data_IF_257115647829
#
_entry.id   IF_257115647829
#
_cell.length_a   1.000
_cell.length_b   1.000
_cell.length_c   1.000
_cell.angle_alpha   90.00
_cell.angle_beta   90.00
_cell.angle_gamma   90.00
#
_symmetry.space_group_name_H-M   'P 1'
#
loop_
_entity.id
_entity.type
_entity.pdbx_description
1 polymer ?
#
# COMPACT_ATOMS: atom_id res chain seq x y z
N UNK A 1 8.01 -15.49 47.87
CA UNK A 1 6.41 -15.06 47.56
C UNK A 1 6.45 -13.14 47.78
N UNK A 2 6.70 -12.99 48.58
CA UNK A 2 6.48 -11.02 49.11
C UNK A 2 7.06 -10.53 47.55
N UNK A 3 8.03 -10.63 47.31
CA UNK A 3 8.69 -10.12 46.04
C UNK A 3 7.81 -10.27 44.38
N UNK A 4 7.05 -11.38 44.24
CA UNK A 4 6.29 -11.47 43.14
C UNK A 4 5.12 -10.87 43.36
N UNK A 5 4.44 -10.32 44.70
CA UNK A 5 3.45 -9.27 44.92
C UNK A 5 3.38 -8.09 44.01
N UNK A 6 5.08 -7.35 44.82
CA UNK A 6 5.66 -6.24 44.69
C UNK A 6 5.50 -5.91 42.81
N UNK A 7 6.13 -6.82 42.58
CA UNK A 7 6.58 -6.65 40.95
C UNK A 7 5.46 -6.45 40.53
N UNK A 8 4.08 -7.37 40.56
CA UNK A 8 2.68 -7.57 39.56
C UNK A 8 1.99 -6.13 40.29
N UNK A 9 2.05 -5.75 41.60
CA UNK A 9 1.37 -4.27 41.86
C UNK A 9 2.19 -2.83 40.88
N UNK A 10 3.71 -2.69 40.55
CA UNK A 10 4.08 -2.36 39.63
C UNK A 10 3.98 -2.03 38.07
N UNK A 11 3.84 -3.29 37.76
CA UNK A 11 3.45 -3.69 36.27
C UNK A 11 1.99 -2.84 35.82
N UNK A 12 1.08 -2.74 37.12
CA UNK A 12 -0.30 -2.03 36.94
C UNK A 12 -0.35 -0.11 36.74
N UNK A 13 0.81 0.02 36.91
CA UNK A 13 0.87 1.31 37.03
C UNK A 13 1.69 2.13 35.86
N UNK A 14 1.69 1.10 35.18
CA UNK A 14 2.23 1.82 33.58
C UNK A 14 1.48 2.20 32.46
N UNK A 15 0.31 1.09 33.24
CA UNK A 15 -1.22 1.66 32.13
C UNK A 15 -1.62 3.07 32.42
N UNK A 16 -1.12 3.70 32.16
CA UNK A 16 -2.02 5.23 32.24
C UNK A 16 -3.04 5.53 31.03
N UNK A 17 -4.08 4.02 30.34
CA UNK A 17 -4.97 4.01 29.84
C UNK A 17 -5.53 5.74 29.94
N UNK A 18 -5.48 6.24 28.63
CA UNK A 18 -6.26 7.55 28.77
C UNK A 18 -7.50 7.18 28.99
N UNK A 19 -8.42 7.31 30.29
CA UNK A 19 -9.69 6.72 30.46
C UNK A 19 -10.33 7.58 29.54
N UNK A 20 -10.86 7.06 27.94
CA UNK A 20 -12.42 7.55 27.99
C UNK A 20 -13.39 7.14 28.79
N UNK A 21 -13.52 7.71 30.11
CA UNK A 21 -14.14 8.02 31.18
C UNK A 21 -15.83 8.09 30.21
N UNK A 22 -17.07 7.24 30.67
CA UNK A 22 -18.18 8.07 30.32
C UNK A 22 -18.30 9.08 31.36
N UNK A 23 -18.54 10.05 31.05
CA UNK A 23 -19.17 11.15 31.44
C UNK A 23 -19.84 11.39 32.60
N UNK A 24 -21.06 10.83 32.26
CA UNK A 24 -22.20 10.32 32.84
C UNK A 24 -23.24 9.29 32.37
N UNK A 25 -22.85 8.05 33.47
CA UNK A 25 -24.03 6.83 33.03
C UNK A 25 -25.69 7.08 32.78
N UNK A 26 -26.66 8.38 33.01
CA UNK A 26 -27.91 8.59 32.94
C UNK A 26 -27.77 8.84 31.06
N UNK A 27 -26.75 9.16 30.65
CA UNK A 27 -26.20 9.21 28.80
C UNK A 27 -26.09 7.96 27.95
N UNK A 28 -26.93 7.92 27.06
CA UNK A 28 -27.12 6.58 26.47
C UNK A 28 -26.27 6.62 24.97
N UNK A 29 -26.16 7.92 24.55
CA UNK A 29 -25.09 8.66 23.34
C UNK A 29 -24.04 9.42 23.43
N UNK A 30 -22.86 9.45 22.79
CA UNK A 30 -21.85 10.95 23.04
C UNK A 30 -22.04 10.45 21.22
N UNK A 31 -21.10 11.94 20.84
CA UNK A 31 -20.55 12.02 19.69
C UNK A 31 -19.58 12.96 19.80
N UNK A 32 -18.69 12.16 19.44
CA UNK A 32 -16.94 13.16 19.36
C UNK A 32 -17.34 13.98 17.88
N UNK A 33 -16.76 15.78 18.15
CA UNK A 33 -16.49 16.69 17.24
C UNK A 33 -15.35 17.03 17.44
N UNK A 34 -14.66 16.85 16.38
CA UNK A 34 -13.38 17.37 16.24
C UNK A 34 -13.56 18.98 15.85
N UNK A 35 -12.79 20.11 16.29
CA UNK A 35 -12.48 20.88 15.59
C UNK A 35 -11.31 21.60 15.43
N UNK A 36 -10.62 21.89 14.81
CA UNK A 36 -9.14 22.12 13.67
C UNK A 36 -9.16 23.68 13.80
N UNK A 37 -8.46 24.53 14.24
CA UNK A 37 -7.98 25.81 14.49
C UNK A 37 -6.97 25.73 13.03
N UNK A 38 -6.80 26.72 12.48
CA UNK A 38 -6.16 27.28 11.24
C UNK A 38 -5.51 28.58 11.61
N UNK A 39 -5.55 28.46 12.94
CA UNK A 39 -4.69 30.00 13.27
C UNK A 39 -3.88 29.53 14.83
N UNK A 40 -3.53 30.96 15.55
CA UNK A 40 -2.88 31.05 16.66
C UNK A 40 -4.30 30.48 17.74
N UNK A 41 -3.71 30.33 18.76
CA UNK A 41 -4.50 30.08 20.47
C UNK A 41 -5.73 31.32 20.25
N UNK A 42 -6.94 31.12 20.42
CA UNK A 42 -8.23 31.62 20.76
C UNK A 42 -8.96 31.29 21.71
N UNK A 43 -8.82 32.18 22.50
CA UNK A 43 -9.57 32.39 24.15
C UNK A 43 -11.10 32.93 23.73
N UNK A 44 -11.70 31.94 25.09
CA UNK A 44 -13.86 32.49 25.00
C UNK A 44 -14.17 32.38 23.31
N UNK A 45 -13.66 31.60 22.53
CA UNK A 45 -14.07 31.55 21.21
C UNK A 45 -16.02 31.04 21.12
N UNK A 46 -16.50 31.58 20.78
CA UNK A 46 -18.26 31.31 20.36
C UNK A 46 -18.12 30.79 19.18
N UNK A 47 -18.22 29.16 19.00
CA UNK A 47 -18.04 28.47 17.77
C UNK A 47 -18.90 27.07 17.60
N UNK A 48 -19.91 27.81 16.32
CA UNK A 48 -21.48 27.13 15.86
C UNK A 48 -21.03 26.06 15.44
N UNK A 49 -21.79 24.60 15.97
CA UNK A 49 -22.00 23.81 15.29
C UNK A 49 -23.22 23.31 14.86
N UNK A 50 -22.86 23.07 13.26
CA UNK A 50 -24.44 22.39 12.73
C UNK A 50 -24.16 21.20 12.23
N UNK A 51 -25.44 20.74 13.50
CA UNK A 51 -26.25 19.46 13.01
C UNK A 51 -26.91 19.13 12.10
N UNK A 52 -26.78 18.36 11.06
CA UNK A 52 -27.71 17.50 9.95
C UNK A 52 -27.44 15.96 10.19
N UNK A 53 -28.50 15.78 9.07
CA UNK A 53 -28.52 14.07 8.88
C UNK A 53 -27.60 13.75 8.78
N UNK A 54 -26.26 13.87 8.14
CA UNK A 54 -25.01 13.49 7.73
C UNK A 54 -23.94 13.48 8.70
N UNK A 55 -24.38 13.95 10.23
CA UNK A 55 -23.29 13.92 11.41
C UNK A 55 -23.95 13.82 12.44
N UNK A 56 -25.64 14.05 12.71
CA UNK A 56 -25.98 13.60 13.90
C UNK A 56 -27.54 13.22 13.78
N UNK A 57 -27.91 12.00 14.32
CA UNK A 57 -28.45 11.12 14.87
C UNK A 57 -29.99 12.06 15.49
N UNK A 58 -31.04 12.68 14.78
CA UNK A 58 -31.95 13.64 15.57
C UNK A 58 -33.03 12.47 16.10
N UNK A 59 -33.08 10.96 16.15
CA UNK A 59 -34.53 10.00 16.29
C UNK A 59 -33.88 10.11 17.41
N UNK A 60 -32.43 9.92 18.15
CA UNK A 60 -31.99 9.79 18.95
C UNK A 60 -32.17 10.92 20.19
N UNK A 61 -32.51 11.66 20.11
CA UNK A 61 -32.56 13.25 20.96
C UNK A 61 -34.16 13.74 21.27
N UNK A 62 -34.26 14.27 21.76
CA UNK A 62 -35.59 15.03 22.12
C UNK A 62 -35.95 15.71 21.13
N UNK A 63 -37.86 15.95 20.78
CA UNK A 63 -37.76 17.02 19.62
C UNK A 63 -36.91 18.25 19.82
N UNK A 64 -36.97 19.02 20.75
CA UNK A 64 -36.62 20.07 21.21
C UNK A 64 -35.00 20.19 21.69
N UNK A 65 -34.23 18.96 21.48
CA UNK A 65 -32.92 19.17 22.02
C UNK A 65 -32.59 19.73 23.29
N UNK A 66 -33.44 19.35 24.15
CA UNK A 66 -33.19 19.41 25.37
C UNK A 66 -32.00 18.87 25.92
N UNK A 67 -32.19 17.42 26.05
CA UNK A 67 -31.42 16.36 26.19
C UNK A 67 -29.95 16.41 25.87
N UNK A 68 -29.29 17.88 25.20
CA UNK A 68 -28.02 18.28 24.46
C UNK A 68 -27.03 18.36 25.69
N UNK A 69 -25.82 17.89 25.75
CA UNK A 69 -25.03 18.30 26.14
C UNK A 69 -23.60 18.19 25.49
N UNK A 70 -22.82 19.44 25.99
CA UNK A 70 -21.40 19.55 25.53
C UNK A 70 -20.28 19.39 26.00
N UNK A 71 -19.34 18.52 25.85
CA UNK A 71 -18.34 18.47 26.61
C UNK A 71 -17.08 18.39 26.22
N UNK A 72 -16.04 18.99 26.75
CA UNK A 72 -14.73 19.24 26.59
C UNK A 72 -14.31 17.90 26.34
N UNK A 73 -13.24 17.81 25.36
CA UNK A 73 -12.18 16.65 25.48
C UNK A 73 -11.63 16.36 26.22
N UNK A 74 -11.44 16.72 27.67
CA UNK A 74 -11.30 16.26 28.79
C UNK A 74 -12.46 15.14 29.94
N UNK A 75 -13.00 14.77 28.90
CA UNK A 75 -14.66 13.68 28.98
C UNK A 75 -14.95 14.38 30.59
N UNK A 76 -14.91 15.31 30.90
CA UNK A 76 -15.49 16.10 32.31
C UNK A 76 -15.74 17.11 32.45
N UNK A 77 -15.33 18.26 31.83
CA UNK A 77 -15.58 20.01 31.70
C UNK A 77 -16.67 20.03 30.82
N UNK A 78 -18.30 20.38 31.71
CA UNK A 78 -19.36 20.78 30.73
C UNK A 78 -19.13 22.18 30.10
N UNK A 79 -19.30 22.54 28.73
CA UNK A 79 -19.01 23.63 28.35
C UNK A 79 -20.44 24.08 28.15
N UNK A 80 -20.27 25.78 28.14
CA UNK A 80 -21.40 26.57 27.95
C UNK A 80 -22.00 27.03 26.25
N UNK A 81 -22.97 25.86 25.90
CA UNK A 81 -23.63 26.39 24.65
C UNK A 81 -24.84 27.13 25.05
N UNK A 82 -25.49 27.06 23.54
CA UNK A 82 -27.02 27.69 23.31
C UNK A 82 -27.50 27.53 21.69
N UNK A 83 -28.49 26.76 21.84
CA UNK A 83 -29.41 26.27 21.06
C UNK A 83 -30.14 27.51 19.60
N UNK A 84 -29.64 28.07 19.11
CA UNK A 84 -30.15 28.88 18.10
C UNK A 84 -31.33 28.41 17.55
N UNK A 85 -31.36 27.27 16.82
CA UNK A 85 -32.22 26.64 16.03
C UNK A 85 -32.15 24.99 16.40
N UNK A 86 -33.55 24.71 16.83
CA UNK A 86 -33.17 23.22 17.09
C UNK A 86 -34.71 22.84 15.87
N UNK A 87 -34.98 21.76 14.49
CA UNK A 87 -35.48 21.90 13.62
C UNK A 87 -35.60 20.31 13.88
N UNK A 88 -36.51 19.27 14.60
CA UNK A 88 -36.20 17.99 14.92
C UNK A 88 -36.80 17.42 13.42
N UNK A 89 -38.14 17.97 12.85
CA UNK A 89 -38.93 17.64 11.78
C UNK A 89 -38.08 17.70 10.35
N UNK A 90 -37.22 18.99 10.40
CA UNK A 90 -36.27 19.15 9.00
C UNK A 90 -34.70 18.39 9.27
N UNK A 91 -34.66 18.05 10.42
CA UNK A 91 -33.51 17.31 10.86
C UNK A 91 -32.35 18.40 10.92
N UNK A 92 -32.39 19.13 11.47
CA UNK A 92 -31.23 20.30 11.19
C UNK A 92 -31.29 21.41 12.64
N UNK A 93 -30.36 21.56 13.41
CA UNK A 93 -30.00 22.03 14.79
C UNK A 93 -28.45 23.07 14.12
N UNK A 94 -28.68 24.45 15.23
CA UNK A 94 -28.01 25.08 14.87
C UNK A 94 -27.29 25.45 16.49
N UNK A 95 -26.39 25.21 17.00
CA UNK A 95 -25.82 24.78 19.08
C UNK A 95 -24.63 25.90 18.64
N UNK A 96 -24.56 26.80 19.06
CA UNK A 96 -23.12 27.79 19.67
C UNK A 96 -22.64 27.06 21.11
N UNK A 97 -21.49 27.10 20.60
CA UNK A 97 -20.70 26.29 21.88
C UNK A 97 -19.43 27.20 22.62
N UNK A 98 -19.42 27.78 23.82
CA UNK A 98 -18.59 28.40 24.15
C UNK A 98 -17.30 28.02 24.47
N UNK A 99 -16.44 27.69 23.94
CA UNK A 99 -15.10 26.80 24.00
C UNK A 99 -13.93 27.79 24.84
N UNK A 100 -13.31 27.42 25.75
CA UNK A 100 -12.59 28.42 26.74
C UNK A 100 -11.63 28.72 26.35
N UNK A 101 -10.97 27.76 25.05
CA UNK A 101 -9.49 28.03 24.89
C UNK A 101 -10.02 26.58 23.43
N UNK A 102 -9.53 27.67 22.36
CA UNK A 102 -9.26 26.55 21.22
C UNK A 102 -7.83 26.49 21.03
N UNK A 103 -7.16 25.38 21.05
CA UNK A 103 -5.85 25.41 21.00
C UNK A 103 -5.42 25.48 19.34
N UNK A 104 -3.87 26.04 19.32
CA UNK A 104 -3.01 26.12 17.96
C UNK A 104 -2.39 24.66 18.04
N UNK A 105 -2.10 24.02 16.92
CA UNK A 105 -1.27 22.86 17.15
C UNK A 105 -0.24 23.03 15.86
N UNK A 106 0.36 22.45 15.66
CA UNK A 106 1.72 22.05 14.71
C UNK A 106 1.98 20.84 14.88
N UNK A 107 2.75 20.34 13.81
CA UNK A 107 3.06 18.91 13.31
C UNK A 107 4.47 19.22 12.50
N UNK A 108 5.62 18.47 12.88
CA UNK A 108 6.85 18.57 11.81
C UNK A 108 6.41 16.54 11.75
N UNK A 109 6.78 16.38 10.16
CA UNK A 109 7.33 14.85 10.07
C UNK A 109 8.65 14.71 9.28
N UNK A 110 9.32 14.04 9.19
CA UNK A 110 10.54 13.75 8.06
C UNK A 110 11.00 12.32 7.68
N UNK A 111 11.54 11.69 7.10
CA UNK A 111 12.39 10.57 7.11
C UNK A 111 13.51 11.23 7.15
N UNK A 112 14.68 10.48 8.28
CA UNK A 112 15.92 10.38 8.72
C UNK A 112 16.59 8.92 8.01
N UNK A 113 17.74 9.18 7.63
CA UNK A 113 18.52 8.18 7.86
C UNK A 113 19.83 8.70 8.54
N UNK A 114 19.88 8.64 9.61
CA UNK A 114 21.64 8.60 10.46
C UNK A 114 22.70 8.50 9.76
N UNK A 115 23.81 9.07 9.83
CA UNK A 115 24.80 9.13 9.72
C UNK A 115 25.73 8.82 11.26
N UNK A 116 25.29 9.57 11.72
CA UNK A 116 25.72 10.12 13.46
C UNK A 116 24.43 9.85 14.48
N UNK A 117 24.53 9.25 15.24
CA UNK A 117 23.57 8.99 16.61
C UNK A 117 23.57 10.51 17.56
N UNK A 118 24.36 11.61 17.28
CA UNK A 118 24.12 12.60 17.92
C UNK A 118 24.27 13.76 16.97
N UNK A 119 23.18 14.47 16.82
CA UNK A 119 22.96 15.83 16.11
C UNK A 119 21.56 16.38 16.43
N UNK A 120 20.98 17.58 16.41
CA UNK A 120 20.04 18.16 16.21
C UNK A 120 18.83 18.44 14.86
N UNK A 121 18.48 17.83 14.90
CA UNK A 121 17.07 17.64 13.75
C UNK A 121 16.22 18.88 13.81
N UNK A 122 15.17 19.10 14.71
CA UNK A 122 14.71 20.72 14.62
C UNK A 122 14.92 21.67 15.73
N UNK A 123 14.82 22.87 15.27
CA UNK A 123 15.19 23.93 16.01
C UNK A 123 14.08 25.35 15.64
N UNK A 124 13.59 25.45 17.19
CA UNK A 124 13.16 26.86 17.15
C UNK A 124 13.37 27.64 18.58
N UNK A 125 12.56 28.46 19.07
CA UNK A 125 12.35 29.60 19.74
C UNK A 125 11.60 28.78 20.89
N UNK A 126 12.09 27.87 21.69
CA UNK A 126 11.15 26.76 22.81
C UNK A 126 10.38 25.54 21.87
N UNK A 127 11.37 24.78 21.08
CA UNK A 127 11.15 23.60 20.30
C UNK A 127 12.84 23.04 20.19
N UNK A 128 13.09 22.28 20.22
CA UNK A 128 14.21 21.02 20.39
C UNK A 128 14.32 19.81 20.25
N UNK A 129 14.45 19.28 18.75
CA UNK A 129 14.52 18.17 18.66
C UNK A 129 15.68 17.49 18.14
N UNK A 130 16.36 16.38 18.93
CA UNK A 130 18.67 16.24 18.99
C UNK A 130 17.73 14.46 19.13
N UNK A 131 18.91 13.95 18.32
CA UNK A 131 19.37 12.81 18.73
C UNK A 131 20.46 12.48 19.76
N UNK A 132 20.75 11.96 20.81
CA UNK A 132 21.41 11.81 21.63
C UNK A 132 21.47 10.05 22.07
N UNK A 133 22.69 9.62 21.29
CA UNK A 133 22.86 7.91 21.01
C UNK A 133 22.24 7.46 20.44
N UNK A 134 21.10 7.81 19.74
CA UNK A 134 20.32 7.04 18.86
C UNK A 134 18.67 7.39 19.36
N UNK A 135 18.81 7.97 20.60
CA UNK A 135 17.68 8.44 20.92
C UNK A 135 16.91 9.55 20.87
N UNK A 136 15.57 9.82 20.22
CA UNK A 136 15.48 11.61 19.75
C UNK A 136 14.47 11.88 20.61
N UNK A 137 15.54 12.76 21.27
CA UNK A 137 14.82 13.61 22.43
C UNK A 137 14.35 14.91 21.97
N UNK A 138 12.78 15.47 22.35
CA UNK A 138 12.05 16.68 21.78
C UNK A 138 11.72 17.19 23.25
N UNK A 139 12.06 18.35 23.08
CA UNK A 139 11.70 19.71 24.42
C UNK A 139 10.71 20.40 23.14
N UNK A 140 9.25 20.72 23.46
CA UNK A 140 8.67 21.48 23.50
C UNK A 140 7.65 22.95 24.73
N UNK A 141 8.61 23.64 24.62
CA UNK A 141 8.28 24.31 26.10
C UNK A 141 8.74 23.89 27.48
N UNK A 142 7.94 23.44 28.26
CA UNK A 142 7.77 22.74 29.32
C UNK A 142 8.34 21.13 29.37
N UNK A 143 6.96 20.93 28.27
CA UNK A 143 6.89 19.08 27.94
C UNK A 143 8.65 18.80 27.65
N UNK A 144 9.12 17.70 27.77
CA UNK A 144 10.31 16.98 27.14
C UNK A 144 9.69 15.21 27.37
N UNK A 145 10.20 14.92 25.99
CA UNK A 145 10.21 13.38 25.51
C UNK A 145 11.20 12.94 24.76
N UNK A 146 11.71 12.06 25.61
CA UNK A 146 12.51 11.20 25.17
C UNK A 146 12.15 10.25 24.47
N UNK A 147 12.06 9.62 22.92
CA UNK A 147 11.34 8.46 22.36
C UNK A 147 12.09 6.94 23.00
N UNK A 148 10.65 6.32 23.16
CA UNK A 148 11.51 4.82 23.51
C UNK A 148 11.80 4.09 22.71
N UNK A 149 11.77 4.30 21.18
CA UNK A 149 12.39 3.75 20.35
C UNK A 149 13.63 4.67 19.50
N UNK A 150 15.12 4.36 19.63
CA UNK A 150 16.05 4.42 19.14
C UNK A 150 16.18 4.37 17.67
N UNK A 151 16.44 5.40 17.17
CA UNK A 151 16.71 5.27 15.62
C UNK A 151 18.44 5.11 15.52
N UNK A 152 18.58 4.18 14.54
CA UNK A 152 19.67 2.95 13.76
C UNK A 152 20.55 4.14 13.00
N UNK A 153 21.62 3.58 12.68
CA UNK A 153 22.64 4.42 11.37
C UNK A 153 22.55 3.74 10.70
N UNK A 154 22.42 4.35 9.58
CA UNK A 154 22.23 3.90 7.98
C UNK A 154 20.96 3.41 7.77
N UNK A 155 19.95 3.21 8.33
CA UNK A 155 18.77 3.15 7.95
C UNK A 155 17.46 4.09 8.02
N UNK A 156 16.71 4.26 7.27
CA UNK A 156 15.42 5.23 7.01
C UNK A 156 14.37 4.57 8.35
N UNK A 157 14.86 6.18 8.91
CA UNK A 157 13.08 5.83 10.14
C UNK A 157 12.36 7.30 10.00
N UNK A 158 11.20 6.48 9.64
CA UNK A 158 9.91 7.74 9.80
C UNK A 158 10.16 8.68 11.13
N UNK A 159 10.02 9.74 11.53
CA UNK A 159 10.31 10.76 12.60
C UNK A 159 8.84 11.46 12.58
N UNK A 160 8.17 12.15 13.58
CA UNK A 160 7.40 13.17 13.44
C UNK A 160 6.78 13.39 14.79
N UNK A 161 6.70 14.50 15.08
CA UNK A 161 6.34 15.48 16.54
C UNK A 161 5.32 16.29 16.07
N UNK A 162 4.45 16.54 16.96
CA UNK A 162 3.03 17.36 17.47
C UNK A 162 3.56 17.95 18.71
N UNK A 163 3.13 19.31 18.61
CA UNK A 163 2.73 20.29 19.32
C UNK A 163 1.31 20.80 19.39
N UNK A 164 0.51 20.67 20.42
CA UNK A 164 -0.37 21.58 20.92
C UNK A 164 -0.34 21.27 22.27
N UNK A 165 -1.49 21.04 23.22
CA UNK A 165 -1.54 20.70 24.61
C UNK A 165 -0.74 19.60 25.54
N UNK A 166 -0.28 18.74 24.62
CA UNK A 166 0.62 17.50 24.99
C UNK A 166 1.95 17.58 23.50
N UNK A 167 2.85 17.46 24.03
CA UNK A 167 4.27 16.98 22.70
C UNK A 167 3.95 15.99 22.85
N UNK A 168 4.28 15.11 21.37
CA UNK A 168 3.36 14.00 21.17
C UNK A 168 5.37 13.52 20.23
N UNK A 169 5.52 12.51 20.39
CA UNK A 169 6.09 12.18 19.61
C UNK A 169 6.37 10.51 18.60
N UNK A 170 6.57 10.48 17.80
CA UNK A 170 6.41 8.96 16.99
C UNK A 170 7.69 8.89 16.03
N UNK A 171 8.02 7.69 16.38
CA UNK A 171 9.10 6.91 15.30
C UNK A 171 8.49 5.48 14.80
N UNK A 172 8.63 5.56 13.37
CA UNK A 172 8.39 4.97 12.52
C UNK A 172 6.76 4.21 12.53
N UNK A 173 6.20 5.83 12.35
CA UNK A 173 4.47 5.54 12.19
C UNK A 173 3.91 5.19 13.80
N UNK A 174 4.64 5.00 14.53
CA UNK A 174 3.92 4.57 15.99
C UNK A 174 4.69 5.68 17.22
N UNK A 175 4.01 5.93 17.86
CA UNK A 175 3.75 6.47 19.61
C UNK A 175 4.78 6.09 20.15
N UNK A 176 6.04 7.34 20.03
CA UNK A 176 7.19 6.50 21.09
C UNK A 176 7.56 7.38 22.03
N UNK A 177 6.33 8.59 22.61
CA UNK A 177 6.36 9.20 23.78
C UNK A 177 5.61 10.42 23.65
N UNK A 178 4.76 10.69 24.75
CA UNK A 178 3.81 11.82 25.21
C UNK A 178 4.00 12.65 26.36
N UNK A 179 4.36 14.03 26.73
CA UNK A 179 4.33 14.71 27.73
C UNK A 179 3.46 15.76 27.56
N UNK A 180 2.97 16.40 28.73
CA UNK A 180 2.29 17.01 28.97
C UNK A 180 2.30 18.58 28.98
N UNK A 181 1.83 20.13 29.12
CA UNK A 181 2.55 21.72 29.20
C UNK A 181 3.46 21.94 27.69
N UNK A 182 2.81 21.07 27.02
CA UNK A 182 4.00 21.61 25.38
C UNK A 182 3.27 22.50 24.81
N UNK A 183 4.11 23.57 24.56
CA UNK A 183 4.17 25.14 23.86
C UNK A 183 4.66 25.56 22.54
N UNK A 184 3.84 25.84 22.14
CA UNK A 184 4.31 26.54 20.24
C UNK A 184 5.47 27.14 20.50
N UNK A 185 6.46 26.89 19.68
CA UNK A 185 7.84 27.08 18.98
C UNK A 185 7.22 28.92 18.46
N UNK A 186 8.33 29.47 18.82
CA UNK A 186 8.65 31.03 18.19
C UNK A 186 9.88 31.07 17.54
N UNK A 187 9.52 32.01 16.39
CA UNK A 187 10.75 33.03 15.77
C UNK A 187 10.66 31.08 14.79
N UNK A 188 11.91 31.45 13.97
CA UNK A 188 12.13 30.69 12.93
C UNK A 188 12.52 29.26 13.10
N UNK A 189 11.67 28.05 11.97
CA UNK A 189 12.32 26.68 12.24
C UNK A 189 13.84 26.66 11.44
N UNK A 190 14.46 25.73 11.90
CA UNK A 190 15.66 25.26 11.76
C UNK A 190 15.55 23.92 11.62
N UNK A 191 15.91 23.01 10.45
CA UNK A 191 15.52 22.15 9.46
C UNK A 191 17.11 21.31 9.74
N UNK A 192 17.65 19.99 10.39
CA UNK A 192 18.93 19.49 9.69
C UNK A 192 19.88 20.40 10.49
N UNK A 193 19.90 21.05 11.73
CA UNK A 193 21.19 22.11 12.34
C UNK A 193 22.10 21.17 12.65
N UNK A 194 22.57 20.29 13.67
CA UNK A 194 23.92 19.58 13.34
C UNK A 194 23.83 17.99 13.61
N UNK A 195 22.64 18.08 12.72
CA UNK A 195 21.93 16.33 12.07
C UNK A 195 23.45 16.01 11.15
N UNK A 196 23.50 14.62 11.05
CA UNK A 196 24.46 14.09 10.23
C UNK A 196 23.66 12.91 9.95
N UNK A 197 23.40 12.91 8.40
CA UNK A 197 23.02 12.09 7.42
C UNK A 197 22.13 12.31 6.42
N UNK A 198 21.12 11.83 5.74
CA UNK A 198 19.97 12.02 4.57
C UNK A 198 18.83 12.09 5.51
N UNK A 199 17.84 13.38 5.19
CA UNK A 199 17.10 13.74 5.20
C UNK A 199 16.08 13.96 3.89
N UNK A 200 14.90 13.03 4.14
CA UNK A 200 13.77 13.23 2.97
C UNK A 200 12.64 14.09 3.68
N UNK A 201 11.15 14.59 2.88
CA UNK A 201 9.91 14.50 2.72
C UNK A 201 9.57 15.25 4.00
N UNK A 202 10.46 16.43 3.89
CA UNK A 202 9.75 17.07 5.44
C UNK A 202 8.59 17.96 5.29
N UNK A 203 7.89 17.53 6.11
CA UNK A 203 6.73 17.81 6.22
C UNK A 203 6.00 18.98 7.46
N UNK A 204 5.43 20.22 7.40
CA UNK A 204 5.43 21.42 8.27
C UNK A 204 3.70 21.77 8.00
N UNK A 205 3.07 21.60 9.17
CA UNK A 205 1.92 21.45 8.92
C UNK A 205 1.38 22.49 10.95
N UNK A 206 0.16 24.11 10.07
CA UNK A 206 0.23 24.25 11.34
C UNK A 206 -1.39 24.12 11.67
N UNK A 207 -1.21 22.37 12.32
CA UNK A 207 -2.20 21.88 12.83
C UNK A 207 -1.13 20.57 13.55
N UNK A 208 -1.61 19.86 14.81
CA UNK A 208 -1.03 18.94 15.24
C UNK A 208 -2.10 17.81 14.54
N UNK A 209 -1.35 17.23 13.63
CA UNK A 209 -1.93 15.86 12.55
C UNK A 209 -2.07 14.74 13.74
N UNK A 210 -2.89 14.01 13.52
CA UNK A 210 -3.26 12.61 14.23
C UNK A 210 -2.23 11.73 13.91
N UNK A 211 -2.37 10.40 15.18
CA UNK A 211 -1.26 9.43 14.90
C UNK A 211 -1.79 8.16 13.19
N UNK A 212 -2.84 8.05 12.98
CA UNK A 212 -2.94 7.55 11.69
C UNK A 212 -2.16 8.21 10.47
N UNK A 213 -2.72 9.27 10.34
CA UNK A 213 -1.61 10.20 9.59
C UNK A 213 -0.64 10.15 9.56
N UNK A 214 0.28 10.09 10.65
CA UNK A 214 1.91 9.35 10.52
C UNK A 214 1.85 8.29 10.49
N UNK A 215 1.47 7.09 11.40
CA UNK A 215 1.22 5.62 10.59
C UNK A 215 1.20 5.55 9.02
N UNK A 216 0.57 6.00 8.24
CA UNK A 216 0.16 5.98 6.74
C UNK A 216 1.33 6.51 6.01
N UNK A 217 1.71 7.74 6.01
CA UNK A 217 2.67 8.07 5.87
C UNK A 217 4.28 7.52 5.85
N UNK A 218 4.44 7.04 7.40
CA UNK A 218 5.52 5.73 8.05
C UNK A 218 5.39 4.46 6.93
N UNK A 219 4.16 4.17 6.88
CA UNK A 219 4.05 3.12 5.62
C UNK A 219 4.39 2.92 3.94
N UNK A 220 4.19 4.54 3.83
CA UNK A 220 5.09 4.83 2.17
C UNK A 220 6.78 4.81 2.24
N UNK A 221 7.35 4.33 3.26
CA UNK A 221 8.67 4.43 3.38
C UNK A 221 9.06 3.12 2.43
N UNK A 222 10.56 3.37 1.98
CA UNK A 222 11.46 1.92 1.46
C UNK A 222 11.03 0.78 1.69
N UNK A 223 10.66 0.64 2.64
CA UNK A 223 10.22 -0.93 2.94
C UNK A 223 8.59 -0.72 3.25
N UNK A 224 7.79 0.19 2.85
CA UNK A 224 6.35 0.34 2.79
C UNK A 224 5.49 -0.66 2.59
N UNK A 225 4.42 -1.07 3.35
CA UNK A 225 3.59 -2.23 2.69
C UNK A 225 2.41 -1.26 2.33
N UNK A 226 1.74 -0.17 2.42
CA UNK A 226 0.93 0.61 2.29
C UNK A 226 0.37 0.26 0.72
N UNK A 227 1.04 -0.26 0.17
CA UNK A 227 0.52 -0.18 -1.42
C UNK A 227 1.39 -1.34 -2.01
N UNK A 228 0.39 -2.32 -1.79
CA UNK A 228 0.34 -3.66 -2.51
C UNK A 228 0.07 -3.73 -4.38
N UNK A 229 0.88 -3.74 -5.42
CA UNK A 229 1.14 -4.31 -6.23
C UNK A 229 0.17 -5.31 -7.13
N UNK A 230 -0.57 -5.09 -7.90
CA UNK A 230 -1.27 -6.94 -8.32
C UNK A 230 -0.13 -7.52 -9.19
N UNK A 231 -0.32 -8.29 -9.88
CA UNK A 231 0.60 -9.04 -10.88
C UNK A 231 0.44 -8.41 -12.28
N UNK A 232 1.66 -8.34 -13.00
CA UNK A 232 1.33 -7.51 -14.49
C UNK A 232 0.20 -8.30 -14.75
N UNK A 233 -0.64 -7.80 -15.46
CA UNK A 233 -1.89 -8.20 -16.29
C UNK A 233 -1.28 -7.56 -18.12
N UNK A 234 -0.05 -8.20 -18.64
CA UNK A 234 0.14 -8.40 -19.91
C UNK A 234 -0.68 -9.31 -20.34
N UNK A 235 -0.91 -8.33 -21.59
CA UNK A 235 -2.18 -8.60 -22.40
C UNK A 235 -1.22 -10.21 -23.43
N UNK A 236 -1.61 -10.77 -23.32
CA UNK A 236 -1.14 -11.30 -25.04
C UNK A 236 -1.41 -10.88 -25.83
N UNK A 237 -0.35 -10.02 -26.24
CA UNK A 237 -0.94 -9.84 -27.64
C UNK A 237 0.10 -8.49 -28.33
N UNK A 238 0.92 -8.13 -28.26
CA UNK A 238 1.56 -7.69 -29.38
C UNK A 238 3.26 -8.04 -29.21
N UNK A 239 3.65 -8.32 -30.30
CA UNK A 239 5.15 -9.02 -31.31
C UNK A 239 6.17 -7.81 -30.36
N UNK A 240 6.92 -7.84 -30.17
CA UNK A 240 8.32 -8.49 -30.53
C UNK A 240 9.06 -9.08 -29.14
N UNK A 241 9.82 -10.12 -29.08
CA UNK A 241 11.00 -10.75 -28.16
C UNK A 241 10.38 -11.70 -27.18
N UNK A 242 9.31 -12.13 -27.25
CA UNK A 242 8.85 -13.28 -25.80
C UNK A 242 9.64 -14.27 -26.04
N UNK A 243 9.52 -14.79 -24.58
CA UNK A 243 9.45 -16.62 -24.25
C UNK A 243 10.03 -17.36 -25.11
N UNK A 244 10.53 -17.19 -26.56
CA UNK A 244 11.03 -18.15 -27.46
C UNK A 244 12.40 -18.08 -27.27
N UNK A 245 12.81 -16.95 -27.07
CA UNK A 245 14.31 -16.27 -27.44
C UNK A 245 14.80 -16.76 -25.91
N UNK A 246 14.16 -16.60 -24.87
CA UNK A 246 14.19 -17.35 -23.36
C UNK A 246 14.25 -18.61 -23.26
N UNK A 247 13.33 -19.37 -23.71
CA UNK A 247 13.57 -20.39 -23.39
C UNK A 247 14.61 -21.02 -24.92
N UNK A 248 15.00 -20.93 -25.68
CA UNK A 248 16.11 -21.26 -26.51
C UNK A 248 17.74 -20.95 -26.05
N UNK A 249 18.07 -19.74 -25.57
CA UNK A 249 18.87 -19.82 -24.44
C UNK A 249 19.16 -20.72 -22.90
N UNK A 250 17.98 -20.98 -22.34
CA UNK A 250 17.88 -21.45 -21.54
C UNK A 250 18.16 -23.41 -21.36
N UNK A 251 18.41 -23.65 -23.24
CA UNK A 251 18.50 -24.77 -23.25
C UNK A 251 19.78 -25.50 -23.39
N UNK A 252 20.30 -26.88 -22.51
CA UNK A 252 21.42 -26.90 -22.02
C UNK A 252 21.86 -28.07 -23.79
N UNK A 253 23.31 -28.00 -23.64
CA UNK A 253 23.68 -28.97 -24.51
C UNK A 253 23.45 -29.82 -25.13
N UNK A 254 22.47 -30.61 -24.47
CA UNK A 254 22.03 -32.02 -24.33
C UNK A 254 20.83 -31.57 -25.53
N UNK A 255 19.70 -30.83 -25.14
CA UNK A 255 18.42 -30.33 -25.68
C UNK A 255 18.88 -29.74 -27.32
N UNK A 256 19.81 -29.48 -27.61
CA UNK A 256 20.06 -29.04 -28.75
C UNK A 256 20.80 -30.19 -29.42
N UNK A 257 21.17 -31.08 -29.05
CA UNK A 257 21.97 -32.20 -29.72
C UNK A 257 20.09 -33.02 -29.86
N UNK A 258 19.16 -33.17 -28.93
CA UNK A 258 18.19 -33.88 -29.35
C UNK A 258 17.40 -33.00 -30.62
N UNK A 259 17.30 -31.79 -30.05
CA UNK A 259 16.15 -31.29 -31.84
C UNK A 259 17.64 -31.49 -33.02
N UNK A 260 18.44 -31.80 -32.77
CA UNK A 260 19.94 -31.93 -33.94
C UNK A 260 19.09 -33.36 -34.65
N UNK A 261 18.97 -34.50 -33.45
CA UNK A 261 18.49 -35.97 -34.06
C UNK A 261 17.29 -35.40 -34.66
N UNK A 262 16.37 -35.14 -34.12
CA UNK A 262 14.81 -34.85 -34.57
C UNK A 262 15.38 -34.15 -36.18
N UNK A 263 15.58 -33.04 -35.99
CA UNK A 263 15.65 -32.24 -37.69
C UNK A 263 16.20 -33.50 -38.58
N UNK A 264 17.36 -34.48 -38.81
CA UNK A 264 17.73 -35.03 -39.24
C UNK A 264 16.69 -36.23 -39.56
N UNK A 265 16.17 -36.90 -38.51
CA UNK A 265 14.95 -37.50 -38.40
C UNK A 265 14.18 -37.44 -39.63
N UNK A 266 13.28 -35.99 -39.58
CA UNK A 266 12.56 -35.21 -40.16
C UNK A 266 12.93 -35.52 -41.76
N UNK A 267 14.12 -34.90 -41.96
CA UNK A 267 14.79 -34.52 -43.33
C UNK A 267 14.75 -36.29 -43.79
N UNK A 268 14.71 -37.17 -43.16
CA UNK A 268 15.11 -38.28 -43.69
C UNK A 268 13.63 -39.22 -44.07
N UNK A 269 12.84 -38.75 -43.38
CA UNK A 269 11.09 -39.17 -42.79
C UNK A 269 10.69 -38.46 -44.44
N UNK A 270 10.93 -37.14 -44.86
CA UNK A 270 10.62 -36.09 -45.85
C UNK A 270 11.05 -37.02 -47.18
N UNK A 271 12.49 -37.53 -47.23
CA UNK A 271 12.93 -37.81 -48.08
C UNK A 271 12.41 -39.16 -48.71
N UNK A 272 12.21 -40.12 -47.62
CA UNK A 272 11.54 -41.04 -47.86
C UNK A 272 9.59 -41.22 -48.94
N UNK A 273 9.46 -40.30 -47.54
CA UNK A 273 8.22 -39.76 -48.39
C UNK A 273 7.93 -39.06 -50.14
N UNK A 274 8.75 -38.29 -49.58
CA UNK A 274 9.35 -37.81 -51.20
C UNK A 274 9.03 -39.20 -52.50
N UNK A 275 10.38 -39.85 -51.96
CA UNK A 275 10.85 -41.22 -52.73
C UNK A 275 9.87 -41.85 -53.23
N UNK A 276 8.74 -42.44 -52.32
CA UNK A 276 7.96 -43.14 -52.01
C UNK A 276 6.77 -42.59 -52.86
N UNK A 277 6.56 -41.17 -53.01
CA UNK A 277 5.42 -40.52 -53.67
C UNK A 277 5.49 -41.21 -54.87
N UNK A 278 6.97 -40.46 -55.39
CA UNK A 278 7.66 -41.04 -56.87
C UNK A 278 6.99 -42.11 -57.52
N UNK A 279 7.35 -43.03 -56.76
CA UNK A 279 7.30 -44.79 -56.73
C UNK A 279 6.20 -45.12 -57.05
N UNK A 280 5.35 -44.59 -56.16
CA UNK A 280 3.72 -45.11 -55.80
C UNK A 280 3.53 -44.53 -57.78
N UNK A 281 3.66 -43.17 -58.12
CA UNK A 281 3.01 -42.60 -58.96
C UNK A 281 3.48 -42.77 -60.19
N UNK A 282 4.50 -43.89 -60.63
CA UNK A 282 5.38 -44.62 -61.49
C UNK A 282 4.76 -45.68 -61.50
N UNK A 283 4.86 -46.77 -60.49
CA UNK A 283 3.48 -47.67 -60.57
C UNK A 283 2.05 -47.80 -61.36
N UNK A 284 1.61 -46.54 -60.72
CA UNK A 284 0.17 -46.47 -61.13
C UNK A 284 -0.11 -45.77 -62.34
N UNK A 285 0.87 -45.00 -63.37
CA UNK A 285 0.90 -45.21 -64.99
C UNK A 285 1.27 -46.38 -65.28
N UNK A 286 2.04 -47.21 -64.97
CA UNK A 286 2.20 -48.25 -65.89
C UNK A 286 0.94 -49.57 -65.24
N UNK A 287 0.44 -49.63 -64.22
CA UNK A 287 -0.91 -50.02 -64.26
C UNK A 287 -2.32 -49.64 -64.68
N UNK A 288 -1.78 -48.44 -64.68
CA UNK A 288 -3.05 -47.70 -66.10
C UNK A 288 -2.43 -48.65 -67.55
N UNK A 289 -1.35 -48.06 -67.96
CA UNK A 289 -1.29 -49.21 -69.20
C UNK A 289 -1.43 -50.34 -69.32
N UNK A 290 -0.78 -50.83 -68.52
CA UNK A 290 -1.60 -52.64 -68.20
C UNK A 290 -2.78 -52.76 -68.32
N UNK A 291 -3.31 -51.90 -68.01
CA UNK A 291 -5.38 -52.42 -67.99
C UNK A 291 -5.75 -51.74 -69.14
N UNK A 292 -5.03 -50.92 -69.32
CA UNK A 292 -5.85 -50.65 -71.13
C UNK A 292 -5.04 -51.54 -71.87
N UNK A 293 -4.20 -52.09 -72.22
CA UNK A 293 -3.90 -53.29 -72.94
C UNK A 293 -4.51 -54.12 -72.96
N UNK A 294 -4.82 -54.33 -71.33
CA UNK A 294 -5.60 -55.68 -70.81
C UNK A 294 -7.24 -56.07 -71.44
N UNK A 295 -7.82 -54.95 -71.48
CA UNK A 295 -8.88 -54.37 -72.26
C UNK A 295 -9.02 -54.48 -73.26
N UNK A 296 -7.75 -53.63 -73.83
CA UNK A 296 -7.89 -54.04 -75.60
C UNK A 296 -7.45 -55.64 -75.84
N UNK A 297 -7.11 -56.17 -75.48
CA UNK A 297 -6.69 -57.41 -75.16
C UNK A 297 -7.90 -58.30 -75.02
N UNK A 298 -8.74 -58.29 -74.20
CA UNK A 298 -9.78 -58.66 -73.45
C UNK A 298 -11.52 -58.60 -74.61
N UNK A 299 -11.26 -56.95 -75.36
CA UNK A 299 -12.29 -56.92 -76.39
C UNK A 299 -11.71 -57.15 -77.83
N UNK A 300 -10.71 -57.65 -77.90
CA UNK A 300 -9.99 -58.31 -79.12
C UNK A 300 -9.88 -59.76 -79.11
N UNK A 301 -10.83 -60.36 -78.58
CA UNK A 301 -10.96 -61.87 -78.44
C UNK A 301 -10.94 -62.55 -79.86
N UNK A 302 -10.88 -61.33 -80.90
CA UNK A 302 -10.63 -62.30 -82.85
C UNK A 302 -9.66 -62.10 -82.55
N UNK A 303 -8.15 -61.64 -82.36
CA UNK A 303 -6.80 -61.15 -82.48
C UNK A 303 -5.98 -62.25 -82.12
N UNK A 304 -6.43 -63.60 -81.34
CA UNK A 304 -5.65 -64.51 -80.46
C UNK A 304 -5.06 -65.81 -81.49
N UNK A 305 -4.28 -64.94 -82.88
CA UNK A 305 -3.64 -65.52 -83.64
C UNK A 305 -2.71 -65.15 -84.55
N UNK A 306 -1.64 -63.71 -83.46
CA UNK A 306 -0.59 -62.91 -84.40
C UNK A 306 0.27 -63.10 -82.63
N UNK A 307 0.83 -64.36 -81.98
CA UNK A 307 1.30 -64.39 -81.11
C UNK A 307 2.82 -64.72 -82.22
N UNK A 308 3.70 -63.51 -82.72
CA UNK A 308 5.32 -63.99 -82.72
C UNK A 308 5.68 -62.44 -82.95
N UNK A 309 6.02 -61.78 -81.57
CA UNK A 309 6.65 -60.54 -81.28
C UNK A 309 7.01 -60.23 -79.53
N UNK A 310 6.30 -60.60 -79.06
CA UNK A 310 6.12 -60.09 -77.44
C UNK A 310 7.08 -60.53 -76.79
N UNK A 311 7.76 -61.68 -76.81
CA UNK A 311 8.63 -61.91 -76.28
C UNK A 311 10.44 -61.02 -76.21
N UNK A 312 10.26 -60.66 -77.42
CA UNK A 312 11.43 -59.41 -77.34
C UNK A 312 11.57 -58.60 -76.67
N UNK A 313 10.78 -57.48 -76.43
CA UNK A 313 10.34 -56.14 -75.81
C UNK A 313 10.49 -56.22 -74.17
N UNK A 314 10.49 -57.16 -73.33
CA UNK A 314 10.55 -57.63 -72.44
C UNK A 314 12.22 -58.28 -71.82
N UNK A 315 13.17 -58.13 -72.50
CA UNK A 315 14.30 -58.40 -72.29
C UNK A 315 15.05 -57.00 -71.68
N UNK A 316 15.62 -56.59 -70.62
CA UNK A 316 16.34 -55.68 -69.58
C UNK A 316 15.53 -54.20 -69.89
#
# INVERSE_FOLDING_TARGET
MRFIVVGFALLLSLFSATSHAWWNDDWAGRKQVTLTNPAGEVADAPVLIRLHTGNFDFLSANENGSDLRVVAGDDKTELKFHIEKWDGINQLALVWVKLPKLGAGMSVAMWVKPAALDGTLVQAGGLNAALVAGTLNVQAGAANVAASAPLTAGAWHYVAITVSDSLKVYVDGKLAGEAPGAALPSGGLTIGGSYSGEMDEVQLAGTARDAAWFAVQAAQGPAGTLVALGADELAEGGEEGGIWGTLFAALTLDGWIAIGILAVMLVIAVWIMIVKAIYVNRVDQANRQFMHKFRELSTDLGGIDKTQGLAAEFRH
#
